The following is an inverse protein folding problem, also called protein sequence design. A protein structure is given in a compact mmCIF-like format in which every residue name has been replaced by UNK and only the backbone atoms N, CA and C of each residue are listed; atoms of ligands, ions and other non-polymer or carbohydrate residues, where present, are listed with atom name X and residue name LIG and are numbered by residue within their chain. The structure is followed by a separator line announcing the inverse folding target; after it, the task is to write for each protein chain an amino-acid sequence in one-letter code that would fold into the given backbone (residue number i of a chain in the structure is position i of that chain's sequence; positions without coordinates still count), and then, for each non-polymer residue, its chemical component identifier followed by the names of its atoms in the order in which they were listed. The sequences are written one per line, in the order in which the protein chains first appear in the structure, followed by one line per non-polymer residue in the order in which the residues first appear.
data_IF_027258911550
#
_entry.id   IF_027258911550
#
_cell.length_a   1.000
_cell.length_b   1.000
_cell.length_c   1.000
_cell.angle_alpha   90.00
_cell.angle_beta   90.00
_cell.angle_gamma   90.00
#
_symmetry.space_group_name_H-M   'P 1'
#
loop_
_entity.id
_entity.type
_entity.pdbx_description
1 polymer ?
#
# COMPACT_ATOMS: atom_id res chain seq x y z
N UNK A 1 12.50 -37.95 35.68
CA UNK A 1 11.92 -36.52 35.49
C UNK A 1 12.62 -35.50 34.38
N UNK A 2 14.11 -35.95 33.88
CA UNK A 2 14.98 -35.19 33.39
C UNK A 2 14.64 -34.96 31.78
N UNK A 3 14.38 -36.51 31.28
CA UNK A 3 14.31 -36.93 29.61
C UNK A 3 13.35 -35.86 28.96
N UNK A 4 12.11 -35.93 29.67
CA UNK A 4 10.25 -35.61 29.23
C UNK A 4 10.84 -33.43 28.72
N UNK A 5 11.55 -33.37 29.64
CA UNK A 5 12.02 -32.07 30.23
C UNK A 5 12.61 -31.24 29.32
N UNK A 6 13.51 -32.31 28.59
CA UNK A 6 14.40 -31.90 27.71
C UNK A 6 13.87 -31.78 26.13
N UNK A 7 12.50 -32.96 26.35
CA UNK A 7 12.10 -32.65 24.89
C UNK A 7 10.72 -31.98 25.17
N UNK A 8 10.07 -31.24 25.92
CA UNK A 8 9.70 -30.09 26.28
C UNK A 8 10.57 -28.98 26.36
N UNK A 9 11.49 -28.69 26.60
CA UNK A 9 12.54 -27.61 26.05
C UNK A 9 13.02 -27.40 24.68
N UNK A 10 12.46 -28.31 24.18
CA UNK A 10 12.65 -28.44 22.71
C UNK A 10 11.13 -27.83 22.00
N UNK A 11 11.59 -26.47 21.93
CA UNK A 11 11.88 -25.76 20.78
C UNK A 11 12.01 -26.70 19.76
N UNK A 12 11.22 -27.81 19.13
CA UNK A 12 11.99 -29.10 18.45
C UNK A 12 12.83 -28.27 17.35
N UNK A 13 13.58 -29.03 17.23
CA UNK A 13 14.74 -28.44 15.41
C UNK A 13 13.67 -28.35 14.58
N UNK A 14 12.63 -29.04 14.70
CA UNK A 14 11.54 -28.89 13.39
C UNK A 14 10.82 -28.16 13.18
N UNK A 15 10.06 -27.51 14.68
CA UNK A 15 9.15 -26.54 14.96
C UNK A 15 10.21 -25.18 14.29
N UNK A 16 11.16 -24.95 15.24
CA UNK A 16 12.26 -24.03 14.42
C UNK A 16 12.35 -24.17 12.56
N UNK A 17 12.57 -25.48 12.10
CA UNK A 17 12.96 -25.43 10.97
C UNK A 17 11.57 -24.73 9.68
N UNK A 18 10.70 -25.25 11.01
CA UNK A 18 9.04 -25.14 10.03
C UNK A 18 8.69 -23.21 9.99
N UNK A 19 9.45 -22.72 11.17
CA UNK A 19 9.16 -21.62 11.55
C UNK A 19 9.85 -20.55 10.57
N UNK A 20 11.65 -20.85 10.59
CA UNK A 20 12.00 -20.79 9.30
C UNK A 20 11.74 -20.70 8.17
N UNK A 21 11.31 -21.87 7.70
CA UNK A 21 10.71 -21.60 6.11
C UNK A 21 9.38 -20.74 6.16
N UNK A 22 8.47 -20.56 6.98
CA UNK A 22 7.41 -19.70 7.21
C UNK A 22 7.98 -18.35 7.41
N UNK A 23 8.80 -17.89 7.43
CA UNK A 23 9.63 -16.73 7.48
C UNK A 23 9.94 -16.48 6.05
N UNK A 24 10.69 -17.51 5.59
CA UNK A 24 11.65 -17.48 4.26
C UNK A 24 10.92 -17.20 3.48
N UNK A 25 9.24 -18.07 3.51
CA UNK A 25 7.88 -18.13 1.98
C UNK A 25 6.94 -16.43 2.95
N UNK A 26 7.18 -16.11 3.97
CA UNK A 26 6.63 -14.75 3.74
C UNK A 26 7.36 -13.72 3.64
N UNK A 27 8.79 -13.63 3.63
CA UNK A 27 9.58 -12.56 2.93
C UNK A 27 9.97 -12.82 0.98
N UNK A 28 9.48 -14.03 0.89
CA UNK A 28 9.65 -14.34 -0.90
C UNK A 28 8.40 -14.10 -1.68
N UNK A 29 7.02 -13.65 -0.65
CA UNK A 29 6.01 -13.15 -0.83
C UNK A 29 6.02 -11.81 -0.78
N UNK A 30 6.78 -10.87 0.28
CA UNK A 30 6.56 -9.37 0.27
C UNK A 30 7.35 -9.04 -1.07
N UNK A 31 9.07 -9.98 -1.30
CA UNK A 31 9.75 -9.85 -2.28
C UNK A 31 8.95 -9.58 -3.68
N UNK A 32 8.40 -11.00 -4.00
CA UNK A 32 7.68 -10.89 -5.16
C UNK A 32 5.98 -9.89 -5.66
N UNK A 33 5.87 -9.55 -4.45
CA UNK A 33 4.74 -8.16 -4.71
C UNK A 33 5.56 -7.08 -4.61
N UNK A 34 6.49 -6.75 -4.22
CA UNK A 34 7.30 -5.80 -4.15
C UNK A 34 7.69 -4.95 -5.68
N UNK A 35 8.30 -6.32 -6.29
CA UNK A 35 8.72 -6.35 -7.52
C UNK A 35 7.80 -6.21 -8.45
N UNK A 36 6.55 -7.38 -8.51
CA UNK A 36 4.89 -7.14 -9.10
C UNK A 36 4.47 -5.29 -9.16
N UNK A 37 4.50 -4.87 -8.05
CA UNK A 37 4.09 -3.28 -8.00
C UNK A 37 5.26 -2.46 -8.95
N UNK A 38 6.53 -2.73 -8.87
CA UNK A 38 7.10 -2.06 -9.42
C UNK A 38 6.74 -2.40 -11.08
N UNK A 39 6.81 -3.48 -11.14
CA UNK A 39 6.22 -3.75 -12.80
C UNK A 39 5.35 -3.13 -13.40
N UNK A 40 4.25 -3.68 -12.62
CA UNK A 40 3.08 -2.69 -12.64
C UNK A 40 3.16 -1.55 -13.04
N UNK A 41 4.10 -0.71 -11.86
CA UNK A 41 3.83 0.80 -11.92
C UNK A 41 4.48 1.72 -13.27
N UNK A 42 5.60 0.66 -13.40
CA UNK A 42 6.36 0.90 -14.77
C UNK A 42 5.88 1.10 -15.64
N UNK A 43 4.96 -0.05 -16.15
CA UNK A 43 4.28 -0.15 -17.33
C UNK A 43 3.21 1.08 -17.10
N UNK A 44 2.25 1.36 -16.13
CA UNK A 44 1.50 2.41 -16.01
C UNK A 44 2.20 3.49 -16.72
N UNK A 45 3.33 3.94 -15.84
CA UNK A 45 4.35 5.30 -16.37
C UNK A 45 5.05 5.18 -17.72
N UNK A 46 5.03 3.97 -18.68
CA UNK A 46 4.73 3.93 -19.99
C UNK A 46 3.66 4.83 -20.49
N UNK A 47 2.92 4.09 -20.36
CA UNK A 47 1.00 3.79 -20.86
C UNK A 47 0.80 5.48 -20.96
N UNK A 48 1.12 6.40 -19.38
CA UNK A 48 0.76 7.35 -18.99
C UNK A 48 1.47 8.45 -19.16
N UNK A 49 2.86 8.43 -18.80
CA UNK A 49 3.62 9.72 -18.19
C UNK A 49 4.90 9.78 -19.76
N UNK A 50 5.04 8.58 -20.42
CA UNK A 50 5.99 8.53 -21.60
C UNK A 50 4.84 8.60 -22.87
N UNK A 51 3.69 8.43 -22.72
CA UNK A 51 3.04 8.47 -23.86
C UNK A 51 2.89 9.90 -24.68
N UNK A 52 3.60 11.20 -24.09
CA UNK A 52 3.42 12.59 -24.82
C UNK A 52 2.10 13.19 -23.42
N UNK A 53 2.92 14.27 -23.12
CA UNK A 53 1.90 15.17 -22.14
C UNK A 53 0.90 15.80 -22.69
N UNK A 54 0.28 15.50 -23.77
CA UNK A 54 -0.98 15.46 -24.50
C UNK A 54 -2.26 14.52 -24.77
N UNK A 55 -1.61 13.44 -23.91
CA UNK A 55 -2.40 12.25 -23.59
C UNK A 55 -3.71 12.38 -22.74
N UNK A 56 -5.13 11.63 -22.89
CA UNK A 56 -5.83 11.68 -21.95
C UNK A 56 -5.69 10.51 -21.02
N UNK A 57 -4.66 9.85 -21.07
CA UNK A 57 -4.47 8.57 -20.23
C UNK A 57 -4.00 9.51 -19.06
N UNK A 58 -3.31 10.33 -18.95
CA UNK A 58 -3.33 11.28 -17.88
C UNK A 58 -3.76 11.66 -16.75
N UNK A 59 -5.07 12.40 -17.48
CA UNK A 59 -6.30 13.17 -17.23
C UNK A 59 -7.12 12.03 -16.22
N UNK A 60 -7.19 10.48 -16.79
CA UNK A 60 -7.73 9.35 -16.57
C UNK A 60 -6.89 8.68 -15.67
N UNK A 61 -5.81 8.72 -15.35
CA UNK A 61 -4.88 7.93 -14.44
C UNK A 61 -4.83 9.02 -12.96
N UNK A 62 -4.72 10.21 -13.41
CA UNK A 62 -5.44 11.32 -12.33
C UNK A 62 -6.55 11.28 -11.44
N UNK A 63 -7.92 10.35 -12.23
CA UNK A 63 -8.71 10.72 -11.38
C UNK A 63 -9.13 9.63 -9.97
N UNK A 64 -8.18 8.81 -10.18
CA UNK A 64 -7.72 8.46 -8.86
C UNK A 64 -7.09 9.01 -7.54
N UNK A 65 -7.77 8.97 -6.50
CA UNK A 65 -7.33 9.57 -5.50
C UNK A 65 -6.00 8.50 -4.34
N UNK A 66 -5.64 9.01 -3.22
CA UNK A 66 -4.08 8.62 -2.86
C UNK A 66 -4.76 7.39 -2.00
N UNK A 67 -6.04 6.93 -1.74
CA UNK A 67 -6.95 5.89 -1.15
C UNK A 67 -7.34 5.21 -2.00
N UNK A 68 -7.02 5.37 -3.39
CA UNK A 68 -7.60 4.06 -4.80
C UNK A 68 -9.02 4.47 -5.13
N UNK A 69 -9.87 5.56 -4.55
CA UNK A 69 -11.33 5.75 -4.87
C UNK A 69 -11.07 6.78 -6.53
N UNK A 70 -11.85 6.41 -7.10
CA UNK A 70 -11.93 6.34 -8.77
C UNK A 70 -13.30 7.68 -8.63
N UNK A 71 -13.05 8.75 -9.34
CA UNK A 71 -13.65 9.64 -9.59
C UNK A 71 -14.32 9.68 -11.13
N UNK A 72 -15.74 9.74 -11.30
CA UNK A 72 -15.79 10.54 -12.45
C UNK A 72 -15.01 11.21 -13.48
N UNK A 73 -14.20 12.28 -12.95
CA UNK A 73 -13.88 13.50 -13.57
C UNK A 73 -12.64 13.84 -12.73
N UNK A 74 -11.70 14.47 -13.06
CA UNK A 74 -10.31 14.84 -12.49
C UNK A 74 -10.85 16.15 -11.86
N UNK A 75 -11.69 16.74 -12.17
CA UNK A 75 -12.37 18.04 -11.53
C UNK A 75 -13.08 17.68 -10.78
N UNK A 76 -13.75 16.62 -9.99
CA UNK A 76 -14.75 16.22 -9.87
C UNK A 76 -13.80 15.58 -8.10
N UNK A 77 -13.06 15.45 -8.57
CA UNK A 77 -11.80 14.59 -7.56
C UNK A 77 -11.37 15.70 -6.73
N UNK A 78 -10.54 16.90 -7.50
CA UNK A 78 -9.63 17.35 -7.40
C UNK A 78 -10.45 18.86 -6.13
N UNK A 79 -12.44 18.73 -6.46
CA UNK A 79 -13.25 19.38 -5.99
C UNK A 79 -13.64 18.83 -4.33
N UNK A 80 -13.41 18.00 -4.40
CA UNK A 80 -13.94 17.11 -3.42
C UNK A 80 -12.89 17.09 -1.78
N UNK A 81 -11.53 17.19 -3.03
CA UNK A 81 -10.27 17.48 -2.10
C UNK A 81 -10.08 18.89 -1.35
N UNK A 82 -10.42 19.52 -2.08
CA UNK A 82 -10.52 21.36 -1.88
C UNK A 82 -11.41 21.19 -0.84
N UNK A 83 -12.62 21.02 -0.78
CA UNK A 83 -13.97 20.94 0.15
C UNK A 83 -13.57 20.05 1.20
N UNK A 84 -12.82 18.99 1.50
CA UNK A 84 -12.69 18.25 2.69
C UNK A 84 -11.18 19.08 3.45
N UNK A 85 -10.22 19.61 2.59
CA UNK A 85 -9.07 20.19 3.31
C UNK A 85 -9.65 21.50 3.57
N UNK A 86 -10.68 21.83 3.25
CA UNK A 86 -11.56 23.25 3.49
C UNK A 86 -12.45 23.16 5.43
N UNK A 87 -12.70 21.89 4.95
CA UNK A 87 -13.34 21.18 6.28
C UNK A 87 -12.72 20.87 7.64
N UNK A 88 -11.43 20.14 6.83
CA UNK A 88 -10.47 19.98 7.95
C UNK A 88 -9.82 21.49 8.69
N UNK A 89 -9.44 22.18 7.74
CA UNK A 89 -8.61 23.42 8.57
C UNK A 89 -9.70 23.61 9.26
N UNK A 90 -10.99 24.29 9.02
CA UNK A 90 -12.02 24.56 9.76
C UNK A 90 -12.24 24.13 10.97
N UNK A 91 -12.61 23.17 10.92
CA UNK A 91 -12.57 21.94 12.25
C UNK A 91 -11.34 22.31 13.13
N UNK A 92 -10.06 22.11 12.74
CA UNK A 92 -9.00 22.30 13.31
C UNK A 92 -8.87 23.85 14.08
N UNK A 93 -9.33 24.59 13.13
CA UNK A 93 -9.40 26.27 13.91
C UNK A 93 -10.24 26.18 15.33
N UNK A 94 -11.86 25.29 14.96
CA UNK A 94 -12.76 25.71 16.15
C UNK A 94 -12.43 24.97 17.00
N UNK A 95 -11.61 23.72 16.84
CA UNK A 95 -11.11 23.18 18.09
C UNK A 95 -10.25 23.72 18.57
N UNK A 96 -9.27 24.10 17.99
CA UNK A 96 -8.09 25.05 18.56
C UNK A 96 -8.61 26.54 19.65
N UNK A 97 -9.66 26.88 19.00
CA UNK A 97 -9.86 28.46 20.24
C UNK A 97 -11.19 27.99 20.91
N UNK A 98 -11.22 26.43 21.24
CA UNK A 98 -12.44 26.04 22.62
C UNK A 98 -11.64 25.57 23.54
#
# INVERSE_FOLDING_TARGET
MGLLKLISNRISTEWKEKFNKNIDYLNDLEKKLSDQDKSTNSRIDNLVLHSGGESPNEVVDARVNNKGEVFDTLHGRLLEHENLSDEQISELNTNMDS
#
